data_IF_369791480090
#
_entry.id   IF_369791480090
#
_cell.length_a   1.000
_cell.length_b   1.000
_cell.length_c   1.000
_cell.angle_alpha   90.00
_cell.angle_beta   90.00
_cell.angle_gamma   90.00
#
_symmetry.space_group_name_H-M   'P 1'
#
loop_
_entity.id
_entity.type
_entity.pdbx_description
1 polymer ?
#
# COMPACT_ATOMS: atom_id res chain seq x y z
N UNK A 1 24.82 -4.85 -11.50
CA UNK A 1 24.44 -3.75 -10.38
C UNK A 1 23.55 -4.30 -8.70
N UNK A 2 23.34 -4.36 -8.06
CA UNK A 2 22.43 -4.81 -6.95
C UNK A 2 20.93 -4.25 -7.54
N UNK A 3 19.82 -4.87 -7.44
CA UNK A 3 18.41 -4.30 -7.76
C UNK A 3 18.27 -3.26 -6.76
N UNK A 4 17.69 -2.13 -6.77
CA UNK A 4 16.82 -1.15 -6.27
C UNK A 4 16.25 -1.83 -4.83
N UNK A 5 16.30 -0.92 -3.47
CA UNK A 5 15.35 -1.10 -2.95
C UNK A 5 14.05 -1.15 -3.39
N UNK A 6 13.07 -2.46 -3.12
CA UNK A 6 11.46 -2.41 -3.92
C UNK A 6 10.87 -2.26 -2.40
N UNK A 7 9.84 -1.31 -2.69
CA UNK A 7 8.83 -1.23 -2.14
C UNK A 7 7.59 -1.16 -2.64
N UNK A 8 6.82 -2.04 -1.84
CA UNK A 8 5.17 -1.97 -2.24
C UNK A 8 4.27 -1.28 -1.53
N UNK A 9 3.16 -0.99 -2.14
CA UNK A 9 2.16 -0.02 -1.27
C UNK A 9 0.86 -1.33 -0.45
N UNK A 10 0.51 -1.40 0.14
CA UNK A 10 -0.93 -2.45 0.67
C UNK A 10 -2.09 -2.07 0.04
N UNK A 11 -3.10 -1.03 0.43
CA UNK A 11 -4.33 -0.81 -0.04
C UNK A 11 -4.13 -0.24 -1.47
N UNK A 12 -5.44 -0.83 -1.93
CA UNK A 12 -5.21 -0.37 -3.72
C UNK A 12 -3.82 -1.26 -4.65
N UNK A 13 -3.10 -1.83 -4.14
CA UNK A 13 -2.26 -2.79 -5.03
C UNK A 13 -2.25 -4.20 -4.05
N UNK A 14 -2.37 -4.48 -3.19
CA UNK A 14 -2.30 -5.76 -2.38
C UNK A 14 -4.22 -6.06 -1.72
N UNK A 15 -4.02 -4.98 -0.89
CA UNK A 15 -5.54 -5.41 -0.41
C UNK A 15 -6.41 -4.36 -0.61
N UNK A 16 -7.67 -5.00 -0.89
CA UNK A 16 -8.73 -4.51 -1.83
C UNK A 16 -9.83 -3.21 -0.14
N UNK A 17 -9.19 -2.01 0.05
CA UNK A 17 -9.82 -0.86 0.84
C UNK A 17 -11.05 -0.64 0.25
N UNK A 18 -11.03 -0.58 -1.23
CA UNK A 18 -12.65 -0.16 -1.71
C UNK A 18 -13.49 -0.72 -1.62
N UNK A 19 -13.10 -2.28 -1.73
CA UNK A 19 -14.38 -3.27 -1.30
C UNK A 19 -14.45 -3.68 0.17
N UNK A 20 -13.54 -3.31 0.50
CA UNK A 20 -13.64 -3.47 2.51
C UNK A 20 -14.57 -1.58 2.64
N UNK A 21 -13.84 -0.84 2.34
CA UNK A 21 -14.99 0.07 2.78
C UNK A 21 -15.99 0.12 2.35
N UNK A 22 -17.01 -0.32 1.35
CA UNK A 22 -17.71 -0.09 0.74
C UNK A 22 -18.97 -1.73 1.45
N UNK A 23 -18.10 -2.50 1.86
CA UNK A 23 -18.84 -3.35 2.80
C UNK A 23 -19.14 -2.52 4.06
N UNK A 24 -18.52 -1.99 4.45
CA UNK A 24 -18.48 -1.46 5.81
C UNK A 24 -19.49 -0.16 6.19
N UNK A 25 -19.32 0.65 4.90
CA UNK A 25 -20.02 1.56 5.22
C UNK A 25 -21.74 1.44 4.28
N UNK A 26 -21.95 0.64 3.79
CA UNK A 26 -22.93 0.21 2.81
C UNK A 26 -23.63 1.29 1.90
N UNK A 27 -22.29 1.90 1.39
CA UNK A 27 -21.99 2.60 0.39
C UNK A 27 -21.27 2.61 -1.28
N UNK A 28 -21.58 2.72 -2.11
CA UNK A 28 -20.63 2.48 -3.10
C UNK A 28 -19.39 3.93 -3.03
N UNK A 29 -18.26 3.02 -3.70
CA UNK A 29 -17.12 3.01 -3.50
C UNK A 29 -17.01 4.87 -4.36
N UNK A 30 -18.08 4.88 -5.86
CA UNK A 30 -17.95 6.03 -6.49
C UNK A 30 -18.63 7.65 -5.43
N UNK A 31 -19.67 7.29 -4.22
CA UNK A 31 -19.88 8.58 -3.54
C UNK A 31 -18.82 8.13 -2.48
N UNK A 32 -17.92 8.10 -2.17
CA UNK A 32 -16.78 7.87 -1.14
C UNK A 32 -16.96 9.48 -0.76
N UNK A 33 -16.57 9.98 -1.66
CA UNK A 33 -16.06 11.63 -1.86
C UNK A 33 -17.54 12.55 -1.23
N UNK A 34 -18.44 12.28 -1.39
CA UNK A 34 -19.80 12.81 -0.74
C UNK A 34 -20.01 12.06 0.59
N UNK A 35 -19.56 11.48 1.40
CA UNK A 35 -19.54 11.39 3.10
C UNK A 35 -18.85 12.23 3.56
N UNK A 36 -19.36 12.48 4.96
CA UNK A 36 -18.73 13.54 6.18
C UNK A 36 -17.38 12.37 6.34
N UNK A 37 -16.76 12.82 6.90
CA UNK A 37 -15.28 11.94 7.83
C UNK A 37 -15.99 11.06 9.03
N UNK A 38 -17.40 11.05 9.13
CA UNK A 38 -17.87 10.54 10.49
C UNK A 38 -18.65 8.97 9.83
N UNK A 39 -18.94 9.69 8.77
CA UNK A 39 -19.60 8.18 7.75
C UNK A 39 -18.87 7.49 6.83
N UNK A 40 -17.90 8.19 6.91
CA UNK A 40 -16.52 7.44 5.89
C UNK A 40 -15.69 6.76 7.21
N UNK A 41 -15.53 7.20 8.53
CA UNK A 41 -14.63 6.37 9.32
C UNK A 41 -15.30 5.58 10.35
N UNK A 42 -16.59 5.92 10.90
CA UNK A 42 -17.01 5.46 12.19
C UNK A 42 -17.59 3.72 11.77
N UNK A 43 -17.69 3.19 10.47
CA UNK A 43 -18.28 1.94 10.52
C UNK A 43 -17.15 1.15 10.12
N UNK A 44 -16.03 1.60 9.49
CA UNK A 44 -14.91 0.88 9.79
C UNK A 44 -13.81 0.90 10.91
N UNK A 45 -13.72 2.18 11.68
CA UNK A 45 -13.45 2.09 12.90
C UNK A 45 -14.08 1.24 13.71
N UNK A 46 -15.30 1.34 13.77
CA UNK A 46 -15.91 0.55 14.66
C UNK A 46 -16.35 -1.14 14.21
N UNK A 47 -15.80 -1.41 13.00
CA UNK A 47 -15.52 -2.94 13.08
C UNK A 47 -13.32 -3.06 13.20
N UNK A 48 -13.55 -3.74 14.39
CA UNK A 48 -12.27 -3.99 14.93
C UNK A 48 -11.19 -4.82 14.04
N UNK A 49 -11.72 -5.62 13.25
CA UNK A 49 -10.89 -6.62 11.88
C UNK A 49 -11.17 -6.12 10.86
N UNK A 50 -11.63 -4.87 10.66
CA UNK A 50 -11.51 -4.50 9.52
C UNK A 50 -10.38 -4.67 8.41
N UNK A 51 -9.48 -4.08 8.68
CA UNK A 51 -8.22 -3.81 7.88
C UNK A 51 -7.64 -5.68 8.29
N UNK A 52 -7.83 -6.13 9.24
CA UNK A 52 -7.08 -7.36 8.81
C UNK A 52 -7.83 -8.50 8.06
N UNK A 53 -9.28 -7.76 7.68
CA UNK A 53 -10.00 -8.95 7.25
C UNK A 53 -9.97 -8.51 5.68
N UNK A 54 -9.47 -7.25 4.88
CA UNK A 54 -9.35 -6.87 3.81
C UNK A 54 -8.79 -7.86 2.55
N UNK A 55 -10.11 -8.22 2.03
CA UNK A 55 -9.80 -9.37 0.82
C UNK A 55 -8.45 -8.42 0.10
N UNK A 56 -8.02 -9.53 -0.71
CA UNK A 56 -7.25 -9.31 -1.75
C UNK A 56 -7.75 -8.73 -2.42
N UNK A 57 -7.08 -7.56 -3.24
CA UNK A 57 -7.20 -7.14 -4.45
C UNK A 57 -6.65 -7.68 -5.89
N UNK A 58 -8.33 -7.62 -7.10
CA UNK A 58 -8.12 -9.09 -8.56
C UNK A 58 -6.92 -9.43 -8.51
N UNK A 59 -5.39 -8.47 -8.83
CA UNK A 59 -4.38 -9.07 -8.73
C UNK A 59 -3.70 -9.04 -7.80
N UNK A 60 -3.73 -8.63 -7.19
CA UNK A 60 -2.82 -8.61 -6.12
C UNK A 60 -1.73 -9.80 -5.44
N UNK A 61 -2.63 -10.70 -5.76
CA UNK A 61 -1.81 -12.33 -5.56
C UNK A 61 -0.77 -12.39 -6.61
N UNK A 62 -1.21 -11.80 -7.99
CA UNK A 62 -0.23 -12.41 -9.54
C UNK A 62 1.03 -11.33 -9.07
N UNK A 63 0.68 -9.99 -8.46
CA UNK A 63 1.57 -8.84 -8.09
C UNK A 63 2.67 -9.82 -7.03
N UNK A 64 2.01 -10.13 -5.76
CA UNK A 64 2.95 -10.62 -5.11
C UNK A 64 4.01 -11.81 -4.77
N UNK A 65 3.26 -12.75 -5.93
CA UNK A 65 4.00 -13.81 -6.57
C UNK A 65 4.98 -13.47 -7.01
N UNK A 66 5.55 -12.58 -8.45
CA UNK A 66 6.36 -12.02 -8.70
C UNK A 66 7.19 -11.51 -8.20
N UNK A 67 6.73 -10.56 -7.30
CA UNK A 67 7.87 -9.55 -6.32
C UNK A 67 8.65 -10.40 -4.92
N UNK A 68 7.85 -10.81 -4.76
CA UNK A 68 7.87 -11.44 -3.16
C UNK A 68 9.31 -12.16 -3.16
N UNK A 69 10.26 -12.93 -4.26
CA UNK A 69 11.57 -13.12 -4.83
C UNK A 69 12.88 -12.25 -4.40
N UNK A 70 12.44 -10.70 -4.37
CA UNK A 70 12.76 -9.66 -4.66
C UNK A 70 12.90 -8.80 -2.99
N UNK A 71 12.46 -9.80 -1.94
CA UNK A 71 11.97 -9.34 -0.55
C UNK A 71 11.55 -7.73 -0.65
N UNK A 72 10.95 -7.61 -1.61
CA UNK A 72 10.48 -6.04 -1.13
C UNK A 72 9.44 -5.65 0.32
N UNK A 73 9.62 -4.42 0.90
CA UNK A 73 9.24 -4.12 1.98
C UNK A 73 7.47 -3.10 1.57
N UNK A 74 6.72 -3.56 2.76
CA UNK A 74 5.44 -3.14 2.28
C UNK A 74 6.10 -1.47 2.94
N UNK A 75 5.13 -0.50 2.07
CA UNK A 75 5.52 0.90 2.48
C UNK A 75 3.52 1.56 2.45
N UNK A 76 3.01 1.45 3.22
CA UNK A 76 1.78 1.71 3.79
C UNK A 76 1.48 2.92 4.13
N UNK A 77 0.75 3.72 3.79
CA UNK A 77 0.08 4.46 4.41
C UNK A 77 -1.06 3.80 5.62
N UNK A 78 -0.71 4.78 6.95
CA UNK A 78 -1.69 4.64 8.24
C UNK A 78 -2.60 5.60 8.55
N UNK A 79 -3.82 5.46 9.00
CA UNK A 79 -4.97 6.57 9.34
C UNK A 79 -4.69 6.78 10.99
N UNK A 80 -4.07 8.08 11.78
CA UNK A 80 -3.54 8.66 12.74
C UNK A 80 -4.95 8.10 13.30
N UNK A 81 -3.93 7.82 14.84
CA UNK A 81 -5.16 6.52 16.17
C UNK A 81 -5.94 7.30 16.66
N UNK A 82 -6.31 8.55 16.14
CA UNK A 82 -7.51 9.72 16.90
C UNK A 82 -8.45 9.50 15.99
N UNK A 83 -8.14 8.72 14.47
CA UNK A 83 -9.59 8.89 13.18
C UNK A 83 -9.81 6.95 13.62
N UNK A 84 -8.69 6.47 13.45
CA UNK A 84 -8.64 5.35 13.58
C UNK A 84 -7.76 4.14 14.45
N UNK A 85 -8.06 3.50 15.71
CA UNK A 85 -7.23 3.16 16.61
C UNK A 85 -6.61 1.63 15.93
N UNK A 86 -7.28 0.86 14.63
CA UNK A 86 -7.44 -0.41 14.26
C UNK A 86 -6.82 -0.46 13.33
N UNK A 87 -6.01 0.58 12.64
CA UNK A 87 -5.71 1.00 11.25
C UNK A 87 -4.00 0.05 11.52
N UNK A 88 -3.34 0.65 12.44
CA UNK A 88 -1.85 0.14 12.51
C UNK A 88 -1.39 -1.40 12.87
N UNK A 89 -2.83 -1.90 13.76
CA UNK A 89 -2.63 -3.24 14.27
C UNK A 89 -3.19 -4.02 13.11
N UNK A 90 -4.52 -3.37 12.57
CA UNK A 90 -4.60 -4.65 11.73
C UNK A 90 -3.65 -4.62 9.96
N UNK A 91 -3.60 -3.88 9.54
CA UNK A 91 -2.41 -3.50 8.29
C UNK A 91 -1.63 -4.81 9.09
N UNK A 92 -0.56 -4.67 10.10
CA UNK A 92 0.27 -5.48 10.52
C UNK A 92 -0.11 -7.04 10.23
N UNK A 93 -1.22 -7.02 11.39
CA UNK A 93 -1.98 -8.45 11.12
C UNK A 93 -1.65 -9.33 9.52
N UNK A 94 -2.91 -8.05 8.85
CA UNK A 94 -3.15 -8.57 7.25
C UNK A 94 -1.75 -9.04 6.56
N UNK A 95 -0.17 -8.04 6.40
CA UNK A 95 0.67 -8.55 6.20
C UNK A 95 1.37 -9.66 7.08
N UNK A 96 0.71 -9.77 7.94
CA UNK A 96 1.49 -10.93 8.56
C UNK A 96 1.23 -12.17 8.38
N UNK A 97 -0.81 -12.50 7.92
CA UNK A 97 -1.28 -13.53 7.82
C UNK A 97 -1.21 -13.63 6.36
N UNK A 98 -1.20 -12.70 5.50
CA UNK A 98 -1.25 -12.82 3.79
C UNK A 98 -0.15 -12.59 3.10
N UNK A 99 0.90 -12.20 3.83
CA UNK A 99 2.61 -12.06 3.16
C UNK A 99 3.39 -12.89 3.87
N UNK A 100 3.06 -13.25 5.00
CA UNK A 100 4.29 -13.54 5.78
C UNK A 100 5.45 -12.32 6.19
N UNK A 101 5.40 -11.61 6.29
CA UNK A 101 6.17 -10.34 6.61
C UNK A 101 5.29 -9.95 8.23
N UNK A 102 6.66 -9.73 9.04
CA UNK A 102 6.25 -9.02 10.41
C UNK A 102 7.70 -7.80 10.53
N UNK A 103 7.35 -7.25 11.45
CA UNK A 103 8.14 -5.76 11.98
C UNK A 103 9.28 -5.33 10.91
N UNK A 104 10.48 -5.31 10.70
CA UNK A 104 11.01 -4.50 9.92
C UNK A 104 10.92 -4.06 8.70
N UNK A 105 10.09 -5.15 8.18
CA UNK A 105 9.50 -5.08 6.70
C UNK A 105 8.43 -4.46 5.87
N UNK A 106 7.60 -3.82 7.32
CA UNK A 106 6.23 -3.32 7.05
C UNK A 106 6.30 -1.86 7.74
N UNK A 107 6.79 -0.84 6.94
CA UNK A 107 6.65 0.58 7.02
C UNK A 107 5.78 1.06 7.05
N UNK A 108 4.85 1.50 7.98
CA UNK A 108 3.31 2.09 8.31
C UNK A 108 3.83 3.77 8.38
N UNK A 109 3.51 4.50 7.28
CA UNK A 109 4.04 5.90 7.81
C UNK A 109 2.82 6.43 7.38
N UNK A 110 2.66 8.09 7.81
CA UNK A 110 2.11 9.04 7.01
C UNK A 110 2.34 9.11 5.24
N UNK A 111 0.88 8.79 5.06
CA UNK A 111 1.13 9.35 3.62
C UNK A 111 2.11 10.38 2.71
N UNK A 112 2.33 11.44 3.04
CA UNK A 112 3.64 12.32 2.81
C UNK A 112 4.76 11.91 3.15
N UNK A 113 5.02 10.99 4.08
CA UNK A 113 6.59 10.59 4.65
C UNK A 113 6.89 9.36 3.31
N UNK A 114 5.92 8.64 2.91
CA UNK A 114 6.19 8.00 1.62
C UNK A 114 7.57 8.03 0.94
N UNK A 115 7.64 9.61 0.51
CA UNK A 115 8.83 10.31 -0.19
C UNK A 115 9.68 10.01 0.45
N UNK A 116 10.24 9.77 1.85
CA UNK A 116 11.33 9.93 2.23
C UNK A 116 12.14 8.66 2.34
N UNK A 117 11.29 7.71 1.55
CA UNK A 117 11.68 6.14 1.15
C UNK A 117 11.89 6.62 -0.25
N UNK A 118 12.93 7.02 -0.79
CA UNK A 118 12.36 7.55 -2.24
C UNK A 118 13.90 7.23 -2.25
N UNK A 119 14.99 7.19 -1.74
CA UNK A 119 16.79 6.69 -1.62
C UNK A 119 16.91 6.06 -0.19
N UNK A 120 17.90 4.82 -0.20
CA UNK A 120 18.48 3.98 0.23
C UNK A 120 19.62 4.52 0.77
N UNK A 121 20.58 5.61 0.60
CA UNK A 121 21.87 6.13 0.78
C UNK A 121 22.35 7.09 -0.45
N UNK A 122 23.18 7.90 -0.41
CA UNK A 122 23.83 8.65 -1.40
C UNK A 122 23.85 7.58 -3.30
N UNK A 123 23.10 8.69 -3.98
CA UNK A 123 22.82 8.10 -5.55
C UNK A 123 22.21 6.62 -5.46
N UNK A 124 21.40 5.82 -4.08
CA UNK A 124 20.88 4.75 -4.32
C UNK A 124 19.31 4.82 -4.26
N UNK A 125 18.69 5.03 -5.39
CA UNK A 125 17.11 5.12 -5.86
C UNK A 125 16.65 3.44 -5.39
N UNK A 126 15.30 3.87 -4.63
CA UNK A 126 14.48 2.78 -4.37
C UNK A 126 13.35 2.77 -5.49
N UNK A 127 12.31 1.80 -5.51
CA UNK A 127 11.43 1.72 -6.11
C UNK A 127 9.98 1.84 -5.14
N UNK A 128 8.80 2.57 -5.92
CA UNK A 128 8.04 2.12 -4.92
C UNK A 128 6.84 1.49 -6.19
N UNK A 129 5.86 0.84 -5.97
CA UNK A 129 4.82 0.41 -6.32
C UNK A 129 3.34 0.98 -5.86
N UNK A 130 2.57 1.65 -6.50
CA UNK A 130 1.85 2.49 -5.57
C UNK A 130 0.59 2.60 -6.37
N UNK A 131 -0.52 3.22 -5.93
CA UNK A 131 -1.84 3.06 -6.76
C UNK A 131 -2.31 4.61 -6.67
N UNK A 132 -1.98 5.29 -6.04
CA UNK A 132 -1.82 6.74 -5.94
C UNK A 132 -0.65 7.19 -6.51
N UNK A 133 -1.23 7.79 -7.67
CA UNK A 133 -0.32 8.89 -8.27
C UNK A 133 0.63 9.62 -8.10
N UNK A 134 -0.06 10.81 -7.15
CA UNK A 134 0.90 11.63 -6.84
C UNK A 134 2.05 11.12 -5.32
N UNK A 135 1.41 10.02 -4.92
CA UNK A 135 2.52 9.04 -4.35
C UNK A 135 3.59 9.21 -5.21
N UNK A 136 3.49 8.46 -5.97
CA UNK A 136 4.56 7.43 -7.35
C UNK A 136 5.23 9.45 -7.85
N UNK A 137 4.21 10.21 -7.86
CA UNK A 137 5.14 11.48 -8.89
C UNK A 137 5.90 12.04 -7.26
N UNK A 138 5.85 12.07 -6.42
CA UNK A 138 6.28 12.67 -4.85
C UNK A 138 7.77 12.05 -4.73
N UNK A 139 7.69 10.48 -4.63
CA UNK A 139 8.35 9.68 -4.55
C UNK A 139 9.35 9.61 -5.94
N UNK A 140 9.14 10.45 -6.78
CA UNK A 140 10.15 10.13 -8.09
C UNK A 140 10.89 11.92 -8.26
N UNK A 141 10.33 12.44 -7.69
CA UNK A 141 10.77 13.79 -6.97
C UNK A 141 11.76 13.77 -6.49
N UNK A 142 11.75 13.06 -5.69
CA UNK A 142 12.76 12.54 -4.49
C UNK A 142 13.80 11.63 -4.60
N UNK A 143 13.94 11.35 -6.31
CA UNK A 143 15.46 10.52 -6.69
C UNK A 143 14.98 9.31 -6.35
N UNK A 144 13.86 8.79 -5.93
CA UNK A 144 13.20 7.35 -6.12
C UNK A 144 12.55 7.27 -7.82
N UNK A 145 12.01 5.98 -7.92
CA UNK A 145 11.53 5.20 -8.91
C UNK A 145 9.94 5.23 -8.71
N UNK A 146 8.77 5.90 -8.96
CA UNK A 146 7.64 5.74 -8.81
C UNK A 146 6.99 4.90 -10.48
N UNK A 147 6.37 3.81 -9.41
CA UNK A 147 5.62 2.57 -10.56
C UNK A 147 4.38 2.71 -10.11
N UNK A 148 3.49 3.72 -10.63
CA UNK A 148 1.94 3.88 -10.68
C UNK A 148 1.02 2.54 -11.30
N UNK A 149 0.76 2.23 -10.15
CA UNK A 149 0.02 0.48 -10.06
C UNK A 149 -1.21 0.55 -10.80
N UNK A 150 -1.88 -0.02 -11.74
CA UNK A 150 -3.09 0.05 -12.48
C UNK A 150 -3.44 -1.41 -12.77
N UNK A 151 -2.79 -2.12 -12.98
CA UNK A 151 -2.57 -3.88 -12.61
C UNK A 151 -0.88 -3.99 -12.61
N UNK A 152 -1.36 -6.07 -11.81
CA UNK A 152 -0.21 -6.30 -11.75
C UNK A 152 0.77 -6.64 -13.19
N UNK A 153 -0.12 -6.61 -14.21
CA UNK A 153 0.90 -6.53 -15.09
C UNK A 153 1.58 -5.60 -15.68
N UNK A 154 0.89 -4.79 -15.52
CA UNK A 154 1.48 -3.13 -15.90
C UNK A 154 2.82 -2.88 -15.09
N UNK A 155 2.87 -3.41 -13.32
CA UNK A 155 3.52 -3.07 -12.66
C UNK A 155 4.84 -4.00 -13.04
N UNK A 156 4.59 -5.12 -13.03
CA UNK A 156 5.52 -6.44 -13.92
C UNK A 156 6.06 -6.31 -14.44
N UNK A 157 5.50 -5.47 -15.83
CA UNK A 157 6.69 -4.74 -17.15
C UNK A 157 7.07 -3.78 -16.65
N UNK A 158 6.83 -2.73 -15.69
CA UNK A 158 7.94 -1.52 -15.42
C UNK A 158 8.77 -2.39 -14.67
N UNK A 159 8.70 -3.44 -13.48
CA UNK A 159 9.87 -4.02 -12.97
C UNK A 159 10.71 -4.49 -14.25
N UNK A 160 10.62 -5.52 -14.88
CA UNK A 160 11.07 -6.51 -15.49
C UNK A 160 12.08 -5.06 -16.55
N UNK A 161 11.39 -4.10 -16.34
CA UNK A 161 12.48 -2.81 -17.27
C UNK A 161 13.63 -2.73 -16.34
N UNK A 162 13.44 -2.61 -14.85
CA UNK A 162 14.71 -2.15 -14.00
C UNK A 162 15.13 -3.51 -13.52
N UNK A 163 15.01 -4.67 -14.23
CA UNK A 163 15.87 -5.54 -14.07
C UNK A 163 15.24 -6.73 -12.87
N UNK A 164 13.98 -6.63 -12.60
CA UNK A 164 13.44 -7.04 -11.43
C UNK A 164 12.94 -8.44 -12.26
#
# INVERSE_FOLDING_TARGET
>A
MPLPKLYCDMDGVLADFKKGAEKATGVPISKWMSLTKKEKWNPIRNDKTFWERLPWIKDGRQLWSYIKKHKPDILSAYVKRDIDPNCIPGKTKWCRSQLGLSGARVNLVLRSQKQDYAQTGYRSPAVLVDDYKPNTDAFTRRGGIGIYHTSASNSIRQLKQLGF
#
